data_IF_584483582293
#
_entry.id   IF_584483582293
#
_cell.length_a   1.000
_cell.length_b   1.000
_cell.length_c   1.000
_cell.angle_alpha   90.00
_cell.angle_beta   90.00
_cell.angle_gamma   90.00
#
_symmetry.space_group_name_H-M   'P 1'
#
loop_
_entity.id
_entity.type
_entity.pdbx_description
1 polymer ?
#
# COMPACT_ATOMS: atom_id res chain seq x y z
N UNK A 1 -11.83 13.88 36.40
CA UNK A 1 -11.58 14.52 35.18
C UNK A 1 -10.92 14.54 34.26
N UNK A 2 -9.09 15.03 34.29
CA UNK A 2 -7.99 15.25 33.21
C UNK A 2 -7.52 13.67 32.99
N UNK A 3 -7.58 13.00 33.69
CA UNK A 3 -7.56 11.36 32.96
C UNK A 3 -8.16 10.72 32.18
N UNK A 4 -9.66 11.39 32.34
CA UNK A 4 -10.95 10.71 31.57
C UNK A 4 -10.65 11.35 30.12
N UNK A 5 -10.74 12.38 30.36
CA UNK A 5 -10.20 13.35 29.31
C UNK A 5 -9.25 12.77 28.34
N UNK A 6 -8.15 12.82 28.92
CA UNK A 6 -6.90 12.58 27.79
C UNK A 6 -7.06 10.78 27.58
N UNK A 7 -7.40 9.60 28.20
CA UNK A 7 -7.65 8.49 27.76
C UNK A 7 -9.08 8.80 26.45
N UNK A 8 -9.66 9.27 26.61
CA UNK A 8 -10.65 9.47 25.44
C UNK A 8 -10.28 10.20 24.40
N UNK A 9 -8.91 11.27 24.70
CA UNK A 9 -8.25 11.97 23.02
C UNK A 9 -7.50 11.05 23.04
N UNK A 10 -7.05 10.41 23.85
CA UNK A 10 -5.96 9.68 22.90
C UNK A 10 -6.93 8.36 22.12
N UNK A 11 -7.65 7.64 22.55
CA UNK A 11 -8.57 6.96 22.25
C UNK A 11 -9.22 7.55 20.43
N UNK A 12 -9.41 8.55 20.66
CA UNK A 12 -10.19 9.29 19.51
C UNK A 12 -8.94 9.95 18.28
N UNK A 13 -7.50 9.60 18.61
CA UNK A 13 -6.75 10.35 17.75
C UNK A 13 -6.37 9.08 17.43
N UNK A 14 -5.97 7.79 18.10
CA UNK A 14 -5.76 6.41 17.85
C UNK A 14 -6.65 6.02 16.47
N UNK A 15 -7.93 6.21 17.03
CA UNK A 15 -9.07 6.00 15.95
C UNK A 15 -8.87 6.58 14.79
N UNK A 16 -8.61 7.37 14.75
CA UNK A 16 -8.77 8.81 13.50
C UNK A 16 -7.13 8.67 12.97
N UNK A 17 -5.69 7.76 13.21
CA UNK A 17 -4.60 8.55 13.03
C UNK A 17 -4.36 8.88 11.83
N UNK A 18 -5.41 7.88 10.92
CA UNK A 18 -4.88 8.23 9.41
C UNK A 18 -5.06 9.66 8.77
N UNK A 19 -6.57 9.35 9.49
CA UNK A 19 -7.55 10.57 8.66
C UNK A 19 -6.36 12.09 9.24
N UNK A 20 -6.12 11.91 10.26
CA UNK A 20 -5.13 13.33 11.41
C UNK A 20 -4.11 13.39 10.39
N UNK A 21 -3.24 12.28 10.40
CA UNK A 21 -2.27 12.40 9.73
C UNK A 21 -2.24 12.53 8.43
N UNK A 22 -3.65 12.52 7.51
CA UNK A 22 -3.55 13.08 6.00
C UNK A 22 -4.32 14.46 5.99
N UNK A 23 -4.45 15.04 6.98
CA UNK A 23 -5.28 15.53 7.38
C UNK A 23 -4.45 17.19 7.48
N UNK A 24 -5.14 18.63 7.81
CA UNK A 24 -4.47 19.96 7.73
C UNK A 24 -4.01 19.82 9.17
N UNK A 25 -2.75 20.27 9.41
CA UNK A 25 -2.24 20.00 10.95
C UNK A 25 -1.29 21.58 11.26
N UNK A 26 -1.30 21.98 12.12
CA UNK A 26 -2.07 21.96 13.45
C UNK A 26 -3.44 21.58 13.52
N UNK A 27 -4.41 20.69 14.24
CA UNK A 27 -5.88 20.74 14.56
C UNK A 27 -6.39 20.44 15.66
N UNK A 28 -7.06 20.96 16.71
CA UNK A 28 -7.53 20.73 18.07
C UNK A 28 -9.46 20.17 17.61
N UNK A 29 -9.40 19.67 18.96
CA UNK A 29 -10.92 19.27 19.38
C UNK A 29 -11.02 19.45 20.80
N UNK A 30 -11.96 19.91 21.57
CA UNK A 30 -12.44 20.10 22.59
C UNK A 30 -13.53 18.51 24.01
N UNK A 31 -13.40 19.06 24.58
CA UNK A 31 -13.98 18.20 25.28
C UNK A 31 -16.01 17.91 25.21
N UNK A 32 -16.81 18.61 24.34
CA UNK A 32 -17.87 18.45 24.13
C UNK A 32 -17.73 17.69 21.85
N UNK A 33 -17.06 18.06 21.65
CA UNK A 33 -16.26 17.27 20.38
C UNK A 33 -16.14 15.51 20.87
N UNK A 34 -15.62 15.14 21.32
CA UNK A 34 -15.58 14.20 21.75
C UNK A 34 -16.70 13.39 22.27
N UNK A 35 -17.21 14.02 23.18
CA UNK A 35 -18.84 13.91 23.85
C UNK A 35 -20.03 13.46 22.12
N UNK A 36 -19.59 14.33 21.30
CA UNK A 36 -20.28 14.57 20.44
C UNK A 36 -20.23 13.06 19.21
N UNK A 37 -18.97 12.85 19.03
CA UNK A 37 -18.08 11.70 18.86
C UNK A 37 -18.18 10.34 19.18
N UNK A 38 -18.79 10.51 20.34
CA UNK A 38 -19.59 9.10 21.48
C UNK A 38 -18.19 8.81 22.22
N UNK A 39 -16.74 9.57 22.26
CA UNK A 39 -15.76 9.04 23.31
C UNK A 39 -15.58 9.13 24.56
N UNK A 40 -16.37 10.31 25.28
CA UNK A 40 -16.72 10.61 26.19
C UNK A 40 -18.22 10.58 26.64
N UNK A 41 -18.84 10.14 27.71
CA UNK A 41 -20.27 9.86 28.11
C UNK A 41 -20.64 11.68 27.85
N UNK A 42 -21.93 11.47 27.83
CA UNK A 42 -22.90 12.50 28.16
C UNK A 42 -22.95 13.29 29.52
N UNK A 43 -22.76 14.69 29.51
CA UNK A 43 -22.88 14.98 31.15
C UNK A 43 -20.97 15.10 31.72
N UNK A 44 -20.85 14.73 30.80
CA UNK A 44 -18.87 15.22 31.27
C UNK A 44 -18.75 16.23 31.47
N UNK A 45 -18.54 16.54 32.91
CA UNK A 45 -18.38 17.95 33.82
C UNK A 45 -17.05 18.61 33.84
N UNK A 46 -16.80 19.80 34.15
CA UNK A 46 -15.80 20.73 34.10
C UNK A 46 -14.45 20.01 35.41
N UNK A 47 -13.96 20.19 35.69
CA UNK A 47 -12.96 20.01 36.95
C UNK A 47 -13.45 20.77 37.67
N UNK A 48 -12.69 19.99 39.21
CA UNK A 48 -13.22 21.16 40.12
C UNK A 48 -13.00 22.62 40.32
N UNK A 49 -11.90 22.99 39.51
CA UNK A 49 -12.33 24.85 39.22
C UNK A 49 -12.82 25.31 38.13
N UNK A 50 -13.56 24.47 37.45
CA UNK A 50 -14.94 25.17 36.41
C UNK A 50 -13.74 24.45 35.00
N UNK A 51 -12.63 24.19 34.53
CA UNK A 51 -12.20 24.40 33.86
C UNK A 51 -12.75 23.20 32.82
N UNK A 52 -12.75 23.26 31.78
CA UNK A 52 -12.47 22.06 30.41
C UNK A 52 -11.20 22.06 29.76
N UNK A 53 -11.32 21.11 28.84
CA UNK A 53 -10.37 21.23 28.03
C UNK A 53 -10.22 20.88 26.70
N UNK A 54 -9.07 21.05 26.27
CA UNK A 54 -8.89 21.02 24.58
C UNK A 54 -7.45 20.65 24.50
N UNK A 55 -7.28 19.57 23.35
CA UNK A 55 -5.79 18.95 23.05
C UNK A 55 -6.17 19.47 21.72
N UNK A 56 -4.37 19.59 21.38
CA UNK A 56 -3.94 20.46 19.41
C UNK A 56 -3.12 18.86 19.43
N UNK A 57 -2.99 19.04 17.87
CA UNK A 57 -2.62 17.79 17.39
C UNK A 57 -1.53 18.44 16.47
N UNK A 58 -0.21 17.40 16.31
CA UNK A 58 0.73 18.18 15.25
C UNK A 58 1.51 17.00 14.76
N UNK A 59 2.17 16.87 13.66
CA UNK A 59 2.99 16.38 13.37
C UNK A 59 4.38 16.58 13.61
N UNK A 60 5.27 15.79 14.35
CA UNK A 60 6.46 15.95 14.77
C UNK A 60 7.28 15.92 12.92
N UNK A 61 7.93 17.00 12.78
CA UNK A 61 8.57 17.12 11.46
C UNK A 61 9.85 16.24 11.51
N UNK A 62 10.66 15.77 12.43
CA UNK A 62 11.69 15.14 12.26
C UNK A 62 10.80 13.62 12.18
N UNK A 63 10.01 12.98 13.02
CA UNK A 63 9.43 11.76 12.88
C UNK A 63 8.59 10.96 12.01
N UNK A 64 7.76 12.26 11.59
CA UNK A 64 6.49 12.20 11.11
C UNK A 64 5.38 11.84 11.74
N UNK A 65 5.67 11.38 13.22
CA UNK A 65 4.27 10.79 13.72
C UNK A 65 3.50 11.88 14.64
N UNK A 66 2.30 11.37 14.85
CA UNK A 66 1.13 12.37 15.30
C UNK A 66 1.67 12.58 16.88
N UNK A 67 1.83 14.18 17.40
CA UNK A 67 2.03 14.41 18.65
C UNK A 67 1.13 14.91 19.57
N UNK A 68 0.20 15.19 20.51
CA UNK A 68 -0.76 15.89 20.85
C UNK A 68 -0.86 16.68 22.39
N UNK A 69 -1.01 18.03 22.57
CA UNK A 69 -0.77 18.15 23.89
C UNK A 69 -2.62 18.60 24.23
N UNK A 70 -2.81 18.30 25.55
CA UNK A 70 -4.25 18.83 26.32
C UNK A 70 -3.56 19.74 27.11
N UNK A 71 -4.57 21.24 27.26
CA UNK A 71 -4.71 21.78 27.91
C UNK A 71 -5.81 21.79 28.38
N UNK A 72 -5.67 21.97 29.99
CA UNK A 72 -7.13 22.32 30.53
C UNK A 72 -7.25 24.12 29.88
N UNK A 73 -8.63 24.59 29.96
CA UNK A 73 -8.89 25.75 29.38
C UNK A 73 -10.60 26.64 30.43
N UNK A 74 -10.45 27.76 30.61
CA UNK A 74 -11.42 28.30 31.25
C UNK A 74 -11.32 28.15 32.95
N UNK A 75 -12.70 28.55 33.67
CA UNK A 75 -12.68 28.19 35.02
C UNK A 75 -11.81 29.26 35.97
N UNK A 76 -11.39 28.42 36.93
CA UNK A 76 -10.75 29.28 38.11
C UNK A 76 -9.10 28.87 37.66
N UNK A 77 -8.13 29.65 37.79
CA UNK A 77 -6.39 29.26 37.60
C UNK A 77 -6.43 28.59 39.07
N UNK A 78 -5.28 27.82 39.00
CA UNK A 78 -4.37 26.63 39.64
C UNK A 78 -3.43 27.70 40.07
N UNK A 79 -3.02 27.42 41.74
CA UNK A 79 -2.08 28.89 42.16
C UNK A 79 -0.96 27.34 41.66
N UNK A 80 0.24 27.71 41.19
CA UNK A 80 1.68 27.19 40.75
C UNK A 80 1.96 25.58 41.27
N UNK A 81 2.44 26.01 42.98
CA UNK A 81 2.68 24.56 44.08
C UNK A 81 1.08 23.72 43.44
N UNK A 82 0.05 24.04 43.52
CA UNK A 82 -0.68 23.28 43.32
C UNK A 82 -1.08 22.79 42.00
N UNK A 83 -0.28 23.28 40.84
CA UNK A 83 -0.16 22.75 39.29
C UNK A 83 1.02 21.59 39.55
N UNK A 84 1.60 21.87 40.49
CA UNK A 84 3.16 21.38 40.26
C UNK A 84 2.85 19.73 40.64
N UNK A 85 2.04 19.86 42.02
CA UNK A 85 1.23 18.78 42.88
C UNK A 85 0.78 17.74 41.83
N UNK A 86 -0.41 17.91 41.28
CA UNK A 86 -1.43 17.52 40.29
C UNK A 86 -0.76 17.01 38.74
N UNK A 87 0.52 17.94 38.07
CA UNK A 87 1.02 17.21 37.55
C UNK A 87 2.13 16.06 37.47
N UNK A 88 2.41 16.06 38.78
CA UNK A 88 3.13 14.91 39.32
C UNK A 88 2.11 13.53 39.43
N UNK A 89 0.58 14.07 39.39
CA UNK A 89 0.03 13.11 39.70
C UNK A 89 -1.22 12.29 38.45
N UNK A 90 -0.48 13.14 37.59
CA UNK A 90 -1.59 13.01 36.52
C UNK A 90 -0.44 11.78 35.69
N UNK A 91 -1.59 10.83 35.05
CA UNK A 91 -1.23 9.62 34.09
C UNK A 91 -0.01 9.98 32.72
N UNK A 92 0.90 9.50 32.84
CA UNK A 92 1.82 9.78 31.66
C UNK A 92 2.03 10.51 31.96
N UNK A 93 2.55 11.27 30.70
CA UNK A 93 3.48 13.14 30.92
C UNK A 93 2.82 14.52 31.24
N UNK A 94 2.03 14.33 32.65
CA UNK A 94 1.27 15.43 33.25
C UNK A 94 2.42 16.30 33.39
N UNK A 95 1.70 17.84 32.92
CA UNK A 95 2.45 18.94 33.46
C UNK A 95 1.41 20.10 33.07
N UNK A 96 1.82 21.39 33.52
CA UNK A 96 1.46 22.77 33.31
C UNK A 96 1.59 23.37 32.52
N UNK A 97 1.30 24.95 32.49
CA UNK A 97 1.61 25.85 31.90
C UNK A 97 1.97 27.09 32.39
N UNK A 98 3.63 27.37 32.50
CA UNK A 98 4.40 27.96 33.18
C UNK A 98 3.64 29.87 32.88
N UNK A 99 4.12 30.67 34.08
CA UNK A 99 3.79 31.84 33.34
C UNK A 99 4.19 32.77 32.04
N UNK A 100 5.68 31.97 31.61
CA UNK A 100 5.66 32.34 30.24
C UNK A 100 4.75 31.61 29.12
N UNK A 101 4.18 31.06 29.36
CA UNK A 101 2.78 30.50 28.59
C UNK A 101 3.51 29.19 27.56
N UNK A 102 4.52 28.86 28.60
CA UNK A 102 5.33 27.50 28.06
C UNK A 102 4.64 26.38 28.79
N UNK A 103 4.42 25.37 27.98
CA UNK A 103 4.11 23.92 28.81
C UNK A 103 5.30 22.46 29.27
N UNK A 104 5.43 22.87 30.70
CA UNK A 104 6.42 22.23 31.58
C UNK A 104 5.89 20.96 32.27
N UNK A 105 6.47 19.94 32.15
CA UNK A 105 6.29 18.60 32.48
C UNK A 105 6.65 18.59 34.39
N UNK A 106 5.68 17.55 34.88
CA UNK A 106 6.36 17.30 36.31
C UNK A 106 7.62 17.11 36.18
N UNK A 107 8.54 18.17 36.99
CA UNK A 107 9.83 17.72 37.08
C UNK A 107 10.78 18.62 36.28
N UNK A 108 10.27 19.38 35.06
CA UNK A 108 10.85 19.33 34.12
C UNK A 108 11.14 18.46 33.43
N UNK A 109 10.11 17.19 32.83
CA UNK A 109 10.57 16.52 32.27
C UNK A 109 10.59 16.38 30.72
N UNK A 110 9.73 17.47 30.29
CA UNK A 110 9.64 18.07 29.11
C UNK A 110 9.18 19.63 29.03
N UNK A 111 9.45 19.90 27.57
CA UNK A 111 8.83 21.30 27.48
C UNK A 111 8.73 21.45 26.04
N UNK A 112 6.95 21.89 25.79
CA UNK A 112 6.67 21.95 24.56
C UNK A 112 6.22 23.62 24.07
N UNK A 113 5.59 24.02 23.17
CA UNK A 113 4.68 25.37 23.18
C UNK A 113 3.38 24.83 22.48
N UNK A 114 2.49 25.54 23.28
CA UNK A 114 1.52 25.26 22.94
C UNK A 114 0.57 25.20 21.44
N UNK A 115 1.11 26.70 20.88
CA UNK A 115 1.00 27.24 20.03
C UNK A 115 1.44 26.28 18.66
N UNK A 116 2.78 25.29 18.72
CA UNK A 116 2.86 24.42 18.17
C UNK A 116 1.53 23.40 17.45
N UNK A 117 0.99 23.07 18.41
CA UNK A 117 -0.31 22.28 18.48
C UNK A 117 -1.81 23.21 18.23
N UNK A 118 -1.51 24.75 17.32
CA UNK A 118 -2.93 25.46 17.13
C UNK A 118 -3.27 25.77 19.01
N UNK A 119 -2.81 25.84 19.87
CA UNK A 119 -3.84 26.16 21.38
C UNK A 119 -3.15 27.28 21.49
N UNK A 120 -3.75 27.87 22.37
CA UNK A 120 -3.89 28.80 23.22
C UNK A 120 -3.86 28.67 25.10
N UNK A 121 -3.05 28.51 25.80
CA UNK A 121 -3.16 27.68 26.66
C UNK A 121 -2.22 28.83 27.61
N UNK A 122 -3.25 29.23 28.57
CA UNK A 122 -2.85 30.22 29.79
C UNK A 122 -2.25 29.54 31.17
N UNK A 123 -1.14 30.42 32.08
CA UNK A 123 -0.83 30.13 32.74
C UNK A 123 -2.20 29.92 34.25
N UNK A 124 -1.83 28.79 34.86
CA UNK A 124 -2.81 28.42 36.04
C UNK A 124 -3.56 27.13 35.36
N UNK A 125 -3.30 26.44 34.08
CA UNK A 125 -3.48 25.57 33.62
C UNK A 125 -3.10 24.07 33.73
N UNK A 126 -3.41 23.16 33.77
CA UNK A 126 -2.35 21.82 33.29
C UNK A 126 -2.86 21.63 32.01
N UNK A 127 -1.52 20.83 31.79
CA UNK A 127 -0.97 20.33 30.37
C UNK A 127 -0.76 18.53 30.47
N UNK A 128 -0.77 18.01 29.17
CA UNK A 128 -0.64 16.98 29.23
C UNK A 128 -0.09 16.49 27.85
N UNK A 129 1.07 16.00 27.79
CA UNK A 129 1.63 15.43 26.52
C UNK A 129 1.17 14.15 26.10
N UNK A 130 0.67 14.05 25.21
CA UNK A 130 0.82 12.68 24.01
C UNK A 130 1.62 12.38 23.02
N UNK A 131 2.72 11.28 23.09
CA UNK A 131 3.94 11.49 22.32
C UNK A 131 3.85 9.80 21.91
N UNK A 132 4.93 9.36 21.19
CA UNK A 132 5.37 7.93 20.84
C UNK A 132 4.26 6.65 20.54
N UNK A 133 4.26 5.76 21.19
CA UNK A 133 3.51 5.02 21.06
C UNK A 133 2.41 4.34 21.47
N UNK A 134 1.59 5.60 22.29
CA UNK A 134 0.50 6.02 22.69
C UNK A 134 -0.62 6.27 21.67
N UNK A 135 -0.08 7.16 21.08
CA UNK A 135 -0.81 7.61 19.56
C UNK A 135 -0.97 6.75 18.14
N UNK A 136 -0.15 5.43 18.06
CA UNK A 136 -0.19 5.49 17.11
C UNK A 136 -0.74 3.58 17.04
N UNK A 137 -1.00 3.11 17.92
CA UNK A 137 -1.63 1.75 17.62
C UNK A 137 -2.77 1.49 15.79
N UNK A 138 -3.09 2.60 15.66
CA UNK A 138 -4.22 2.86 14.71
C UNK A 138 -2.92 2.61 13.17
N UNK A 139 -1.37 3.39 12.99
CA UNK A 139 -0.56 3.43 11.98
C UNK A 139 -0.02 1.68 12.01
N UNK A 140 -0.88 0.76 12.67
CA UNK A 140 -0.31 -0.97 12.38
C UNK A 140 -1.27 -1.17 11.68
N UNK A 141 -0.71 -2.08 10.70
CA UNK A 141 -1.32 -3.20 9.49
C UNK A 141 -2.44 -4.47 10.67
N UNK A 142 -3.41 -4.31 10.51
CA UNK A 142 -4.16 -5.42 11.01
C UNK A 142 -4.13 -6.18 10.85
N UNK A 143 -4.01 -7.34 11.62
CA UNK A 143 -3.76 -8.79 10.54
C UNK A 143 -5.64 -9.52 10.30
N UNK A 144 -6.28 -9.22 11.14
CA UNK A 144 -7.40 -9.53 11.52
C UNK A 144 -8.25 -8.30 10.47
N UNK A 145 -9.55 -8.95 10.06
CA UNK A 145 -10.25 -7.91 9.61
C UNK A 145 -11.26 -6.99 10.58
N UNK A 146 -11.30 -5.64 10.94
CA UNK A 146 -12.06 -5.14 11.24
C UNK A 146 -13.23 -4.67 10.78
N UNK A 147 -14.56 -5.28 11.07
CA UNK A 147 -16.11 -5.25 11.02
C UNK A 147 -15.90 -3.60 10.53
N UNK A 148 -16.45 -3.03 9.53
CA UNK A 148 -17.37 -1.61 9.44
C UNK A 148 -15.68 -0.90 9.01
N UNK A 149 -14.47 -1.08 9.43
CA UNK A 149 -13.32 -0.58 9.86
C UNK A 149 -12.61 -0.89 8.21
N UNK A 150 -12.73 -1.07 6.94
CA UNK A 150 -11.24 -1.49 5.90
C UNK A 150 -10.26 -1.26 5.82
N UNK A 151 -10.17 0.77 6.47
CA UNK A 151 -8.74 1.01 5.85
C UNK A 151 -7.88 0.75 7.58
N UNK A 152 -8.15 -0.08 8.08
CA UNK A 152 -6.98 -0.73 9.02
C UNK A 152 -6.69 -1.83 8.46
N UNK A 153 -7.18 -2.21 7.70
CA UNK A 153 -6.47 -3.22 6.34
C UNK A 153 -5.49 -3.02 5.30
N UNK A 154 -4.95 -1.41 5.19
CA UNK A 154 -4.70 -1.06 3.95
C UNK A 154 -3.70 -0.13 4.02
N UNK A 155 -2.83 -0.64 3.23
CA UNK A 155 -1.20 -0.21 3.43
C UNK A 155 -1.49 1.45 2.38
N UNK A 156 -1.15 2.45 3.12
CA UNK A 156 -0.74 4.03 2.51
C UNK A 156 0.41 4.17 1.68
N UNK A 157 1.23 3.08 1.55
CA UNK A 157 2.81 3.17 1.43
C UNK A 157 3.00 1.92 0.72
N UNK A 158 4.23 1.77 -0.38
CA UNK A 158 5.17 0.67 -0.59
C UNK A 158 5.27 -0.09 0.65
N UNK A 159 5.15 -1.57 0.53
CA UNK A 159 5.83 -2.52 1.16
C UNK A 159 7.23 -2.58 1.08
N UNK A 160 8.12 -2.42 1.59
CA UNK A 160 9.55 -2.93 1.54
C UNK A 160 9.93 -4.31 2.44
N UNK A 161 9.55 -5.26 1.96
CA UNK A 161 10.58 -6.70 2.67
C UNK A 161 11.33 -6.90 3.14
N UNK A 162 12.18 -6.03 2.81
CA UNK A 162 14.13 -5.86 3.19
C UNK A 162 14.40 -7.31 2.58
N UNK A 163 14.30 -7.92 1.47
CA UNK A 163 14.65 -9.03 0.88
C UNK A 163 14.26 -10.60 1.50
N UNK A 164 13.00 -10.70 2.63
CA UNK A 164 12.24 -11.53 3.12
C UNK A 164 11.04 -12.01 2.03
N UNK A 165 10.83 -13.05 1.80
CA UNK A 165 9.79 -13.32 1.08
C UNK A 165 8.21 -13.31 1.81
N UNK A 166 7.91 -13.41 0.58
CA UNK A 166 5.83 -13.74 1.31
C UNK A 166 5.86 -15.20 0.88
N UNK A 167 5.55 -15.35 2.04
CA UNK A 167 5.16 -17.15 1.95
C UNK A 167 3.81 -17.05 2.40
N UNK A 168 3.31 -18.23 1.93
CA UNK A 168 1.87 -18.72 1.53
C UNK A 168 0.81 -17.74 1.52
N UNK A 169 0.83 -16.78 0.96
CA UNK A 169 -0.21 -16.38 -0.19
C UNK A 169 -0.99 -16.74 -1.09
N UNK A 170 -2.25 -16.74 -0.42
CA UNK A 170 -3.45 -17.24 -1.16
C UNK A 170 -3.74 -17.02 -2.51
N UNK A 171 -3.82 -15.79 -3.03
CA UNK A 171 -3.64 -15.16 -4.27
C UNK A 171 -3.18 -13.65 -4.02
N UNK A 172 -2.32 -13.25 -4.87
CA UNK A 172 -1.69 -12.17 -5.52
C UNK A 172 -2.21 -11.43 -6.24
N UNK A 173 -2.79 -10.49 -6.66
CA UNK A 173 -3.79 -9.70 -6.95
C UNK A 173 -3.21 -7.91 -7.41
N UNK A 174 -3.03 -7.78 -8.72
CA UNK A 174 -2.04 -6.55 -8.97
C UNK A 174 -2.07 -6.47 -10.48
N UNK A 175 -1.18 -5.26 -10.64
CA UNK A 175 -1.73 -4.19 -12.28
C UNK A 175 -0.31 -5.34 -13.09
N UNK A 176 0.69 -5.01 -12.30
CA UNK A 176 2.03 -5.83 -12.91
C UNK A 176 3.02 -6.18 -11.56
N UNK A 177 3.83 -6.70 -11.97
CA UNK A 177 5.07 -7.37 -11.47
C UNK A 177 6.08 -7.04 -12.32
N UNK A 178 7.64 -7.00 -11.80
CA UNK A 178 8.60 -7.18 -12.44
C UNK A 178 9.51 -8.02 -11.43
N UNK A 179 9.72 -9.10 -11.82
CA UNK A 179 11.03 -9.78 -11.39
C UNK A 179 12.54 -9.78 -11.86
N UNK A 180 12.99 -10.16 -11.31
CA UNK A 180 14.90 -10.43 -11.43
C UNK A 180 15.03 -11.97 -11.78
N UNK A 181 14.25 -12.92 -11.64
CA UNK A 181 14.58 -14.31 -11.94
C UNK A 181 13.10 -14.54 -12.69
N UNK A 182 12.94 -16.22 -12.50
CA UNK A 182 12.63 -16.75 -13.11
C UNK A 182 10.67 -17.06 -12.56
N UNK A 183 10.07 -17.24 -13.46
CA UNK A 183 8.81 -17.77 -12.86
C UNK A 183 8.51 -18.76 -13.33
N UNK A 184 8.06 -19.75 -11.86
CA UNK A 184 7.77 -21.12 -11.91
C UNK A 184 6.34 -21.29 -11.80
N UNK A 185 5.42 -22.41 -12.48
CA UNK A 185 4.39 -22.67 -11.94
C UNK A 185 4.45 -24.44 -11.96
N UNK A 186 4.41 -24.73 -10.44
CA UNK A 186 4.47 -26.29 -10.34
C UNK A 186 3.52 -27.30 -10.66
N UNK A 187 2.30 -26.32 -10.37
CA UNK A 187 0.89 -27.23 -11.20
C UNK A 187 0.00 -26.81 -11.81
N UNK A 188 0.14 -25.40 -12.46
CA UNK A 188 -0.67 -24.88 -13.24
C UNK A 188 0.03 -24.35 -14.18
N UNK A 189 -1.39 -23.46 -14.76
CA UNK A 189 -0.85 -23.24 -16.35
C UNK A 189 0.22 -21.74 -15.97
N UNK A 190 0.49 -20.50 -17.19
CA UNK A 190 1.08 -19.45 -17.18
C UNK A 190 -0.22 -18.40 -18.36
N UNK A 191 -1.19 -18.69 -17.54
CA UNK A 191 -2.24 -18.20 -18.04
C UNK A 191 -2.32 -16.49 -18.75
N UNK A 192 -2.38 -16.32 -20.24
CA UNK A 192 -2.68 -15.15 -20.68
C UNK A 192 -3.90 -15.04 -21.28
N UNK A 193 -4.78 -13.68 -21.00
CA UNK A 193 -5.77 -12.94 -21.43
C UNK A 193 -5.59 -12.58 -22.84
N UNK A 194 -7.02 -12.39 -23.51
CA UNK A 194 -7.18 -11.84 -25.16
C UNK A 194 -6.23 -12.14 -25.88
N UNK A 195 -5.41 -10.85 -26.17
CA UNK A 195 -4.91 -10.88 -27.48
C UNK A 195 -3.60 -10.95 -27.10
N UNK A 196 -2.68 -11.33 -25.90
CA UNK A 196 -1.18 -11.52 -25.18
C UNK A 196 -0.87 -12.78 -25.02
N UNK A 197 0.14 -12.91 -25.55
CA UNK A 197 1.37 -13.92 -24.82
C UNK A 197 2.12 -13.72 -24.05
N UNK A 198 3.44 -14.42 -24.50
CA UNK A 198 4.89 -14.22 -23.97
C UNK A 198 5.31 -13.23 -25.13
N UNK A 199 6.23 -12.23 -24.81
CA UNK A 199 7.03 -11.53 -25.41
C UNK A 199 8.57 -11.11 -25.03
N UNK A 200 9.41 -11.50 -25.54
CA UNK A 200 10.83 -11.20 -25.20
C UNK A 200 10.99 -9.45 -26.25
N UNK A 201 11.14 -8.64 -24.90
CA UNK A 201 11.15 -7.18 -25.15
C UNK A 201 12.47 -6.41 -26.03
N UNK A 202 13.64 -7.16 -25.98
CA UNK A 202 14.72 -6.89 -26.35
C UNK A 202 14.90 -7.43 -27.96
N UNK A 203 14.20 -8.67 -28.49
CA UNK A 203 14.64 -9.12 -29.58
C UNK A 203 13.30 -8.94 -30.26
N UNK A 204 12.27 -8.29 -30.02
CA UNK A 204 10.76 -8.24 -30.26
C UNK A 204 9.66 -9.47 -30.96
N UNK A 205 10.55 -10.68 -30.49
CA UNK A 205 9.82 -12.18 -30.55
C UNK A 205 8.85 -12.29 -29.77
N UNK A 206 8.00 -13.56 -29.59
CA UNK A 206 7.48 -13.81 -28.62
C UNK A 206 6.04 -14.96 -29.34
N UNK A 207 5.19 -15.53 -28.53
CA UNK A 207 3.97 -16.19 -29.29
C UNK A 207 2.55 -15.05 -28.18
N UNK A 208 1.88 -15.60 -29.23
CA UNK A 208 0.43 -14.75 -28.79
C UNK A 208 -0.69 -15.42 -30.18
N UNK A 209 -1.80 -15.43 -29.40
CA UNK A 209 -2.89 -15.51 -30.23
C UNK A 209 -3.97 -14.62 -30.35
N UNK A 210 -4.66 -14.18 -31.60
CA UNK A 210 -5.18 -13.17 -31.67
C UNK A 210 -6.51 -13.66 -32.30
N UNK A 211 -7.03 -14.91 -32.40
CA UNK A 211 -8.07 -15.44 -32.18
C UNK A 211 -7.75 -17.24 -32.35
N UNK A 212 -8.82 -18.04 -32.03
CA UNK A 212 -9.13 -19.56 -31.38
C UNK A 212 -8.19 -20.61 -32.00
N UNK A 213 -7.46 -20.28 -33.31
CA UNK A 213 -7.05 -20.99 -34.12
C UNK A 213 -5.66 -21.11 -33.86
N UNK A 214 -4.72 -20.12 -33.90
CA UNK A 214 -3.52 -19.89 -34.36
C UNK A 214 -2.60 -19.28 -33.16
N UNK A 215 -1.55 -20.07 -32.85
CA UNK A 215 -0.70 -19.84 -32.21
C UNK A 215 0.19 -19.09 -33.03
N UNK A 216 0.71 -17.55 -32.77
CA UNK A 216 1.78 -16.74 -33.70
C UNK A 216 2.97 -16.02 -33.05
N UNK A 217 3.32 -16.42 -33.97
CA UNK A 217 5.49 -15.69 -33.62
C UNK A 217 4.94 -14.48 -34.05
N UNK A 218 5.20 -13.73 -33.06
CA UNK A 218 5.14 -12.43 -32.45
C UNK A 218 6.46 -11.37 -33.31
N UNK A 219 6.02 -10.40 -34.54
CA UNK A 219 7.28 -9.66 -35.19
C UNK A 219 7.59 -10.62 -35.97
N UNK A 220 6.78 -11.48 -37.06
CA UNK A 220 7.64 -12.32 -38.38
C UNK A 220 8.66 -12.82 -37.92
N UNK A 221 8.65 -13.71 -36.19
CA UNK A 221 10.05 -14.47 -36.35
C UNK A 221 9.85 -15.88 -36.28
N UNK A 222 10.75 -16.13 -36.97
CA UNK A 222 11.11 -17.65 -37.39
C UNK A 222 11.14 -18.74 -36.07
N UNK A 223 10.81 -19.86 -36.37
CA UNK A 223 10.75 -21.14 -34.98
C UNK A 223 12.47 -21.57 -36.00
N UNK A 224 13.03 -21.77 -34.95
CA UNK A 224 14.24 -23.10 -34.75
C UNK A 224 14.39 -24.18 -34.07
N UNK A 225 14.95 -25.11 -34.31
CA UNK A 225 15.05 -26.21 -33.48
C UNK A 225 15.78 -27.05 -33.63
N UNK A 226 16.63 -27.39 -33.01
CA UNK A 226 17.43 -29.03 -33.41
C UNK A 226 16.92 -30.31 -33.58
N UNK A 227 15.66 -30.21 -32.45
CA UNK A 227 14.52 -31.35 -33.02
C UNK A 227 14.06 -31.73 -33.40
N UNK A 228 13.01 -32.65 -33.33
CA UNK A 228 11.97 -32.55 -34.21
C UNK A 228 10.69 -31.66 -34.52
N UNK A 229 9.88 -31.01 -35.25
CA UNK A 229 8.61 -30.70 -35.29
C UNK A 229 7.85 -31.88 -35.72
N UNK A 230 6.26 -32.30 -35.20
CA UNK A 230 6.08 -33.07 -35.39
C UNK A 230 4.36 -31.79 -35.43
N UNK A 231 3.69 -32.16 -36.40
CA UNK A 231 2.25 -31.51 -37.25
C UNK A 231 1.48 -32.45 -37.90
N UNK A 232 -0.04 -32.01 -37.73
CA UNK A 232 -0.62 -32.90 -38.81
C UNK A 232 -0.57 -32.76 -40.09
N UNK A 233 -0.46 -31.28 -40.05
CA UNK A 233 -0.11 -30.70 -41.51
C UNK A 233 0.29 -29.88 -41.41
N UNK A 234 1.47 -29.43 -42.27
CA UNK A 234 2.40 -28.50 -42.78
C UNK A 234 2.22 -27.66 -43.81
N UNK A 235 1.46 -26.65 -43.79
CA UNK A 235 1.53 -25.64 -45.04
C UNK A 235 2.54 -24.63 -45.19
N UNK A 236 3.08 -23.32 -45.66
CA UNK A 236 4.19 -23.11 -46.15
C UNK A 236 3.98 -22.24 -47.54
N UNK A 237 4.56 -21.49 -47.45
CA UNK A 237 4.42 -20.73 -49.54
C UNK A 237 5.56 -21.53 -50.30
N UNK A 238 6.70 -21.76 -49.31
CA UNK A 238 7.69 -22.93 -49.63
C UNK A 238 8.40 -23.81 -48.54
N UNK A 239 8.64 -24.96 -49.03
CA UNK A 239 9.10 -26.05 -48.21
C UNK A 239 10.29 -26.35 -48.11
N UNK A 240 11.50 -25.73 -47.84
CA UNK A 240 12.96 -26.28 -48.17
C UNK A 240 13.70 -27.14 -47.37
N UNK A 241 13.83 -28.49 -47.83
CA UNK A 241 14.81 -29.40 -47.04
C UNK A 241 16.53 -29.63 -47.56
N UNK A 242 17.11 -29.03 -46.47
CA UNK A 242 18.91 -28.86 -46.95
C UNK A 242 19.37 -30.54 -47.31
N UNK A 243 18.42 -31.21 -46.62
CA UNK A 243 19.13 -32.91 -46.80
C UNK A 243 18.14 -33.94 -47.41
N UNK A 244 17.68 -34.82 -47.10
CA UNK A 244 15.95 -35.92 -47.50
C UNK A 244 15.02 -35.56 -47.21
N UNK A 245 14.29 -34.86 -47.96
CA UNK A 245 12.54 -35.33 -47.89
C UNK A 245 12.38 -36.76 -48.29
N UNK A 246 11.72 -37.25 -47.00
CA UNK A 246 11.27 -38.51 -47.25
C UNK A 246 9.41 -38.35 -47.25
N UNK A 247 8.65 -38.65 -47.96
CA UNK A 247 7.61 -39.42 -47.77
C UNK A 247 7.04 -40.86 -47.49
N UNK A 248 6.47 -41.13 -46.49
CA UNK A 248 5.83 -42.61 -45.70
C UNK A 248 4.82 -43.28 -46.97
N UNK A 249 4.63 -42.35 -47.61
CA UNK A 249 3.31 -43.11 -48.64
C UNK A 249 3.88 -42.22 -49.92
N UNK A 250 2.82 -41.46 -50.55
CA UNK A 250 2.47 -40.68 -51.82
C UNK A 250 3.48 -38.91 -51.45
N UNK A 251 3.80 -38.65 -52.79
CA UNK A 251 4.26 -37.01 -52.86
C UNK A 251 3.40 -37.03 -54.03
N UNK A 252 2.29 -36.00 -53.56
CA UNK A 252 1.46 -35.45 -54.43
C UNK A 252 1.71 -34.15 -54.77
N UNK A 253 1.36 -33.86 -56.01
CA UNK A 253 1.73 -32.67 -57.14
C UNK A 253 0.66 -32.44 -57.60
N UNK A 254 0.36 -30.85 -56.79
CA UNK A 254 -1.28 -30.54 -57.36
C UNK A 254 -1.45 -29.84 -58.61
N UNK A 255 -0.30 -29.79 -59.32
CA UNK A 255 -0.37 -28.94 -60.88
C UNK A 255 0.65 -30.06 -61.57
N UNK A 256 -0.34 -29.85 -62.89
CA UNK A 256 -0.03 -30.98 -64.03
C UNK A 256 1.47 -30.31 -64.88
N UNK A 257 1.97 -30.88 -65.60
CA UNK A 257 2.90 -30.34 -66.21
C UNK A 257 2.41 -30.47 -67.62
N UNK A 258 2.74 -29.75 -68.23
CA UNK A 258 2.55 -29.67 -69.90
C UNK A 258 3.46 -30.56 -70.47
N UNK A 259 2.90 -31.42 -71.52
CA UNK A 259 4.05 -32.31 -71.77
C UNK A 259 5.19 -31.71 -72.89
N UNK A 260 6.51 -32.01 -72.94
CA UNK A 260 7.18 -30.80 -73.75
C UNK A 260 7.61 -29.72 -73.87
N UNK A 261 6.95 -29.29 -72.53
CA UNK A 261 7.51 -28.09 -71.94
C UNK A 261 8.43 -28.16 -71.24
N UNK A 262 9.75 -26.99 -71.09
CA UNK A 262 10.68 -26.91 -69.97
C UNK A 262 10.06 -26.54 -68.96
N UNK A 263 10.84 -27.21 -67.66
CA UNK A 263 10.38 -26.73 -66.83
C UNK A 263 10.82 -25.83 -65.79
N UNK A 264 10.45 -24.55 -65.72
CA UNK A 264 11.50 -23.18 -65.11
C UNK A 264 11.24 -22.71 -63.84
N UNK A 265 12.28 -22.84 -62.78
CA UNK A 265 13.48 -22.89 -63.32
C UNK A 265 13.64 -24.36 -63.53
N UNK A 266 15.32 -24.81 -64.04
CA UNK A 266 15.60 -26.17 -64.23
C UNK A 266 15.63 -26.81 -62.65
N UNK A 267 15.32 -28.41 -62.82
CA UNK A 267 15.03 -28.69 -61.89
C UNK A 267 13.45 -29.09 -61.28
N UNK A 268 12.86 -28.61 -61.54
CA UNK A 268 11.52 -29.04 -61.09
C UNK A 268 10.77 -30.17 -61.53
N UNK A 269 10.11 -30.78 -60.91
CA UNK A 269 9.41 -32.25 -60.64
C UNK A 269 7.95 -31.77 -60.84
N UNK A 270 7.43 -31.72 -62.10
CA UNK A 270 6.16 -32.07 -62.09
C UNK A 270 5.10 -33.13 -62.50
N UNK A 271 4.05 -33.06 -62.37
CA UNK A 271 2.94 -34.50 -62.47
C UNK A 271 3.06 -34.18 -64.25
N UNK A 272 2.99 -35.22 -64.65
CA UNK A 272 1.70 -35.84 -66.10
C UNK A 272 0.49 -35.90 -65.88
#
# INVERSE_FOLDING_TARGET
>A
HADAYNTAARNYIADNNATLHNGSLPANFTADDLIRKGYLKQGFNRSPFGQSYITGIRRNQTTGRLEALTCSTGGQNIKEDGLRSVAGQLPGLGGYIGKNGTATGAFGAWTDKPGDYGLTCSAGHIAIVMMGDDLQESDRLYRFQVPGRPELNQMNTAINMGGNNLNNAGNVNGQSATLKGDVTSENGWLITKNDKGWKNITYGGGFTMTDSQWIRAVGGKGIITTGEIKGGKVSGGTVRSDGRLSSGEYLQLDKTAVANTKCSPDGLVGRD
#
